data_IF_921316544781
#
_entry.id   IF_921316544781
#
_cell.length_a   1.000
_cell.length_b   1.000
_cell.length_c   1.000
_cell.angle_alpha   90.00
_cell.angle_beta   90.00
_cell.angle_gamma   90.00
#
_symmetry.space_group_name_H-M   'P 1'
#
loop_
_entity.id
_entity.type
_entity.pdbx_description
1 polymer ?
#
# COMPACT_ATOMS: atom_id res chain seq x y z
N UNK A 1 25.74 23.94 -10.31
CA UNK A 1 25.34 23.22 -8.64
C UNK A 1 24.51 23.93 -8.04
N UNK A 2 23.61 23.66 -7.59
CA UNK A 2 22.73 24.16 -6.43
C UNK A 2 23.87 24.05 -4.65
N UNK A 3 23.95 25.18 -4.30
CA UNK A 3 25.11 24.96 -2.85
C UNK A 3 24.05 25.17 -2.14
N UNK A 4 23.59 24.24 -2.06
CA UNK A 4 22.40 24.46 -0.39
C UNK A 4 23.53 23.22 0.49
N UNK A 5 23.56 23.63 1.75
CA UNK A 5 23.69 22.98 2.52
C UNK A 5 22.80 22.24 3.19
N UNK A 6 23.36 21.04 3.84
CA UNK A 6 22.32 19.93 4.57
C UNK A 6 21.64 21.00 5.48
N UNK A 7 22.18 21.82 6.47
CA UNK A 7 20.80 22.50 6.96
C UNK A 7 19.89 23.22 6.44
N UNK A 8 20.19 23.56 5.57
CA UNK A 8 18.73 24.40 4.82
C UNK A 8 17.92 23.60 3.63
N UNK A 9 18.84 22.09 3.13
CA UNK A 9 17.65 21.21 2.59
C UNK A 9 17.15 20.81 4.02
N UNK A 10 17.56 20.58 5.11
CA UNK A 10 16.38 19.85 5.90
C UNK A 10 15.76 20.61 6.69
N UNK A 11 15.76 22.00 6.90
CA UNK A 11 14.89 23.02 7.18
C UNK A 11 13.65 23.47 6.34
N UNK A 12 14.10 23.01 5.09
CA UNK A 12 13.18 23.40 3.81
C UNK A 12 12.18 21.74 3.62
N UNK A 13 12.66 20.58 3.63
CA UNK A 13 11.51 19.51 3.53
C UNK A 13 10.91 19.30 5.13
N UNK A 14 11.06 19.58 6.09
CA UNK A 14 10.38 19.55 7.40
C UNK A 14 9.48 20.71 7.51
N UNK A 15 9.80 21.69 6.88
CA UNK A 15 8.94 23.50 7.06
C UNK A 15 7.34 23.28 6.57
N UNK A 16 6.98 22.03 5.99
CA UNK A 16 5.47 22.10 6.19
C UNK A 16 5.16 21.11 7.17
N UNK A 17 5.61 20.70 8.41
CA UNK A 17 5.12 19.83 9.61
C UNK A 17 5.50 20.82 10.68
N UNK A 18 6.33 21.88 10.46
CA UNK A 18 6.71 22.68 11.70
C UNK A 18 5.92 24.03 11.42
N UNK A 19 5.08 24.54 10.16
CA UNK A 19 4.37 25.37 9.81
C UNK A 19 3.32 25.27 10.50
N UNK A 20 2.92 23.82 10.23
CA UNK A 20 1.04 23.02 10.51
C UNK A 20 1.36 22.62 12.36
N UNK A 21 2.66 22.33 13.20
CA UNK A 21 2.41 21.61 13.92
C UNK A 21 2.10 20.45 13.83
N UNK A 22 2.33 20.06 12.56
CA UNK A 22 1.75 18.12 12.57
C UNK A 22 2.86 17.61 12.56
N UNK A 23 2.92 17.24 14.30
CA UNK A 23 3.65 16.27 14.56
C UNK A 23 3.62 16.21 16.36
N UNK A 24 4.49 15.11 16.70
CA UNK A 24 3.92 14.88 18.39
C UNK A 24 5.07 16.15 19.17
N UNK A 25 4.78 16.21 20.47
CA UNK A 25 5.92 16.49 21.32
C UNK A 25 6.62 15.83 21.62
N UNK A 26 8.18 16.68 21.40
CA UNK A 26 9.29 15.94 21.77
C UNK A 26 9.99 15.23 20.12
N UNK A 27 8.72 15.65 18.87
CA UNK A 27 9.53 14.68 17.99
C UNK A 27 10.74 15.84 17.23
N UNK A 28 11.11 14.79 16.43
CA UNK A 28 12.56 15.30 15.98
C UNK A 28 12.85 14.73 14.84
N UNK A 29 13.93 15.47 13.57
CA UNK A 29 14.25 14.39 12.48
C UNK A 29 15.35 14.02 12.90
N UNK A 30 15.57 12.82 12.65
CA UNK A 30 16.71 12.13 12.66
C UNK A 30 17.46 11.42 11.49
N UNK A 31 19.43 11.64 11.98
CA UNK A 31 20.12 11.80 10.92
C UNK A 31 21.26 11.11 11.36
N UNK A 32 22.11 10.66 10.66
CA UNK A 32 23.60 9.37 10.48
C UNK A 32 24.49 10.22 9.59
N UNK A 33 25.57 9.96 9.97
CA UNK A 33 26.69 10.17 9.07
C UNK A 33 27.45 8.99 9.54
N UNK A 34 28.24 8.48 8.66
CA UNK A 34 28.64 7.39 8.86
C UNK A 34 30.29 6.97 7.51
N UNK A 35 30.57 6.39 7.77
CA UNK A 35 31.61 5.19 6.57
C UNK A 35 31.42 4.06 6.39
N UNK A 36 31.30 3.92 4.93
CA UNK A 36 30.86 2.74 4.18
C UNK A 36 30.63 1.38 5.43
N UNK A 37 32.27 1.04 5.66
CA UNK A 37 32.41 0.01 6.62
C UNK A 37 32.22 -0.24 7.92
N UNK A 38 31.25 1.05 8.71
CA UNK A 38 30.81 0.72 9.54
C UNK A 38 29.51 -0.12 9.40
N UNK A 39 28.68 -1.33 9.51
CA UNK A 39 27.44 -2.05 9.45
C UNK A 39 26.77 -0.97 10.22
N UNK A 40 26.77 -0.53 11.64
CA UNK A 40 25.93 -0.13 12.55
C UNK A 40 25.20 1.33 11.35
N UNK A 41 23.88 1.09 11.78
CA UNK A 41 22.62 2.49 11.03
C UNK A 41 22.51 2.85 12.36
N UNK A 42 23.35 3.28 13.34
CA UNK A 42 23.16 4.51 14.54
C UNK A 42 22.69 5.74 13.46
N UNK A 43 22.94 6.90 14.79
CA UNK A 43 22.11 7.74 14.18
C UNK A 43 21.98 8.41 15.36
N UNK A 44 21.20 9.83 15.52
CA UNK A 44 21.31 10.92 16.72
C UNK A 44 20.02 11.63 16.09
N UNK A 45 19.52 12.44 16.84
CA UNK A 45 18.24 13.55 16.70
C UNK A 45 19.26 14.65 16.10
N UNK A 46 18.83 15.18 14.78
CA UNK A 46 19.55 16.18 14.05
C UNK A 46 19.74 17.91 15.21
N UNK A 47 20.95 17.86 15.37
CA UNK A 47 20.99 19.61 15.48
C UNK A 47 22.33 20.07 14.55
N UNK A 48 22.63 21.98 14.67
CA UNK A 48 23.32 22.23 13.92
C UNK A 48 24.76 21.99 13.90
N UNK A 49 25.40 20.90 15.08
CA UNK A 49 26.21 20.66 15.26
C UNK A 49 26.70 18.83 14.67
N UNK A 50 25.35 18.49 14.15
CA UNK A 50 25.81 17.61 13.60
C UNK A 50 26.61 17.31 12.44
N UNK A 51 27.01 15.78 12.39
CA UNK A 51 28.57 15.22 11.80
C UNK A 51 27.91 15.24 9.45
N UNK A 52 27.11 15.34 10.08
CA UNK A 52 26.12 15.37 8.44
C UNK A 52 26.56 16.53 7.51
N UNK A 53 27.02 17.60 7.83
CA UNK A 53 27.80 18.63 7.33
C UNK A 53 29.21 18.26 6.25
N UNK A 54 29.64 17.01 6.64
CA UNK A 54 30.91 16.55 6.47
C UNK A 54 31.10 16.19 4.85
N UNK A 55 32.01 16.73 4.24
CA UNK A 55 31.87 16.58 2.70
C UNK A 55 31.95 14.92 2.24
N UNK A 56 33.36 14.10 3.17
CA UNK A 56 33.65 13.00 2.66
C UNK A 56 33.14 12.24 3.59
N UNK A 57 31.90 12.03 4.09
CA UNK A 57 31.33 10.84 5.02
C UNK A 57 29.66 10.94 4.22
N UNK A 58 29.37 9.47 4.19
CA UNK A 58 28.35 9.16 4.20
C UNK A 58 27.18 9.91 5.15
N UNK A 59 26.61 10.98 4.41
CA UNK A 59 25.58 11.56 5.19
C UNK A 59 23.82 11.52 4.73
N UNK A 60 22.70 10.75 5.62
CA UNK A 60 21.61 10.59 5.65
C UNK A 60 20.78 11.32 6.55
N UNK A 61 19.48 11.21 6.17
CA UNK A 61 18.56 11.83 6.83
C UNK A 61 17.23 11.03 7.05
N UNK A 62 16.68 10.98 8.21
CA UNK A 62 15.55 9.75 7.94
C UNK A 62 14.49 10.47 7.30
N UNK A 63 13.53 9.94 6.28
CA UNK A 63 12.30 10.71 5.83
C UNK A 63 10.81 10.76 6.26
N UNK A 64 11.01 10.28 8.26
CA UNK A 64 10.19 10.72 9.06
C UNK A 64 10.87 11.77 10.30
N UNK A 65 9.93 12.13 11.00
CA UNK A 65 10.31 12.43 12.20
C UNK A 65 10.20 11.28 12.81
N UNK A 66 11.18 11.34 14.33
CA UNK A 66 10.53 10.16 15.37
C UNK A 66 10.26 10.83 16.80
N UNK A 67 9.84 10.33 17.51
CA UNK A 67 9.05 10.63 18.62
C UNK A 67 9.60 9.75 19.39
N UNK A 68 9.65 10.45 20.89
CA UNK A 68 9.85 9.35 22.25
C UNK A 68 9.14 8.32 22.56
N UNK A 69 9.25 7.25 22.53
CA UNK A 69 8.63 6.25 23.76
C UNK A 69 9.52 5.84 24.68
N UNK A 70 8.28 5.75 25.40
CA UNK A 70 9.10 5.36 26.98
C UNK A 70 10.29 5.89 27.29
N UNK A 71 10.55 7.25 27.20
CA UNK A 71 11.55 8.32 27.34
C UNK A 71 12.86 7.67 26.41
N UNK A 72 12.60 6.76 25.52
CA UNK A 72 13.57 6.67 24.61
C UNK A 72 13.70 7.12 23.13
N UNK A 73 14.15 8.05 22.78
CA UNK A 73 14.23 8.19 21.59
C UNK A 73 15.01 8.03 20.63
N UNK A 74 14.94 6.91 19.04
CA UNK A 74 15.47 6.02 18.87
C UNK A 74 14.86 6.49 17.03
N UNK A 75 15.33 5.63 16.00
CA UNK A 75 14.60 5.97 14.86
C UNK A 75 14.36 4.56 14.38
N UNK A 76 12.81 4.19 14.52
CA UNK A 76 12.46 2.83 14.37
C UNK A 76 11.02 3.11 14.08
N UNK A 77 9.58 1.86 13.97
CA UNK A 77 8.97 1.70 13.43
C UNK A 77 7.97 2.54 14.61
N UNK A 78 8.50 1.93 16.13
CA UNK A 78 7.79 2.45 17.31
C UNK A 78 7.46 4.13 17.67
N UNK A 79 8.86 4.54 17.26
CA UNK A 79 9.04 5.96 17.35
C UNK A 79 9.14 6.93 16.16
N UNK A 80 8.27 6.24 15.20
CA UNK A 80 7.61 7.01 13.87
C UNK A 80 6.61 7.97 14.27
N UNK A 81 6.46 9.22 14.32
CA UNK A 81 5.36 9.95 14.45
C UNK A 81 4.99 10.98 13.19
N UNK A 82 5.78 11.38 11.43
CA UNK A 82 5.40 11.54 10.78
C UNK A 82 6.46 11.83 9.59
N UNK A 83 5.90 11.16 8.68
CA UNK A 83 6.34 11.19 7.51
C UNK A 83 6.57 12.61 6.62
N UNK A 84 7.30 13.27 6.28
CA UNK A 84 7.45 14.61 5.92
C UNK A 84 8.01 14.69 4.53
N UNK A 85 8.59 13.71 3.75
CA UNK A 85 8.84 13.33 2.58
C UNK A 85 8.36 11.87 1.68
N UNK A 86 8.55 11.55 0.25
CA UNK A 86 8.62 10.44 -0.41
C UNK A 86 9.50 10.22 -1.29
N UNK A 87 10.75 9.65 -1.05
CA UNK A 87 11.85 9.46 -1.64
C UNK A 87 11.89 7.96 -2.93
N UNK A 88 11.95 8.45 -3.99
CA UNK A 88 12.39 7.27 -5.15
C UNK A 88 13.77 6.94 -5.47
N UNK A 89 13.92 5.92 -5.23
CA UNK A 89 15.75 5.43 -5.08
C UNK A 89 16.16 4.59 -6.75
N UNK A 90 17.07 4.61 -6.68
CA UNK A 90 17.62 3.80 -8.34
C UNK A 90 17.25 4.43 -9.25
N UNK A 91 16.78 6.12 -9.49
CA UNK A 91 16.15 6.52 -10.90
C UNK A 91 17.53 6.28 -11.85
N UNK A 92 17.55 5.99 -12.86
CA UNK A 92 18.52 5.96 -13.87
C UNK A 92 18.78 4.84 -13.81
N UNK A 93 18.82 3.58 -13.19
CA UNK A 93 19.05 2.28 -13.01
C UNK A 93 18.29 1.27 -13.20
N UNK A 94 17.64 1.39 -11.93
CA UNK A 94 16.72 0.19 -11.99
C UNK A 94 15.03 0.52 -11.37
N UNK A 95 14.64 2.14 -11.29
CA UNK A 95 13.40 2.69 -10.81
C UNK A 95 13.09 3.18 -12.15
N UNK A 96 11.77 3.42 -13.09
CA UNK A 96 11.01 4.24 -13.46
C UNK A 96 11.30 5.79 -13.22
N UNK A 97 11.89 6.79 -14.29
CA UNK A 97 11.27 8.04 -14.26
C UNK A 97 9.66 8.30 -13.77
N UNK A 98 9.41 9.08 -13.03
CA UNK A 98 8.23 9.99 -12.12
C UNK A 98 8.30 10.45 -13.29
N UNK A 99 6.53 10.86 -13.89
CA UNK A 99 5.97 11.93 -14.77
C UNK A 99 5.63 13.08 -13.97
N UNK A 100 5.93 13.26 -12.67
CA UNK A 100 6.04 14.02 -11.47
C UNK A 100 6.76 14.61 -11.43
N UNK A 101 7.38 15.93 -11.45
CA UNK A 101 8.08 16.74 -11.07
C UNK A 101 8.40 17.11 -9.77
N UNK A 102 9.97 16.35 -9.63
CA UNK A 102 10.07 15.92 -8.18
C UNK A 102 10.78 17.72 -7.42
N UNK A 103 10.40 17.74 -6.10
CA UNK A 103 11.23 18.61 -5.13
C UNK A 103 12.21 18.65 -5.07
N UNK A 104 13.46 17.58 -4.88
CA UNK A 104 14.92 17.76 -5.88
C UNK A 104 15.26 16.33 -6.30
N UNK A 105 16.77 16.39 -6.83
CA UNK A 105 17.18 15.11 -7.60
C UNK A 105 18.48 14.98 -6.98
N UNK A 106 19.16 14.51 -6.58
CA UNK A 106 20.54 14.10 -5.80
C UNK A 106 20.55 13.19 -6.47
N UNK A 107 21.87 12.93 -7.63
CA UNK A 107 22.60 12.08 -7.62
C UNK A 107 23.55 11.33 -6.76
N UNK A 108 23.23 10.13 -6.49
CA UNK A 108 24.07 9.59 -5.62
C UNK A 108 25.50 8.64 -6.06
N UNK A 109 25.55 8.19 -7.01
CA UNK A 109 26.30 7.52 -7.76
C UNK A 109 26.62 7.98 -9.21
N UNK A 110 27.16 7.49 -10.07
CA UNK A 110 27.08 8.23 -11.58
C UNK A 110 25.97 7.06 -12.39
N UNK A 111 25.03 8.44 -12.63
CA UNK A 111 24.13 7.61 -13.33
C UNK A 111 22.55 6.85 -12.47
N UNK A 112 22.96 6.87 -11.18
CA UNK A 112 21.83 6.90 -10.14
C UNK A 112 21.84 8.26 -9.17
N UNK A 113 20.35 8.36 -9.34
CA UNK A 113 19.27 9.46 -8.50
C UNK A 113 18.53 9.30 -7.91
N UNK A 114 18.35 9.61 -6.78
CA UNK A 114 17.26 9.54 -6.04
C UNK A 114 16.49 11.02 -6.09
N UNK A 115 15.00 10.46 -6.44
CA UNK A 115 14.27 12.05 -6.56
C UNK A 115 12.99 12.20 -5.07
N UNK A 116 13.00 13.28 -4.62
CA UNK A 116 11.95 12.92 -4.11
C UNK A 116 11.34 13.96 -3.54
N UNK A 117 9.76 14.43 -3.03
CA UNK A 117 8.62 14.83 -2.94
C UNK A 117 8.50 15.23 -1.75
N UNK A 118 8.35 16.61 -1.44
CA UNK A 118 7.85 16.71 0.17
C UNK A 118 6.81 17.01 0.22
N UNK A 119 5.87 16.37 1.37
CA UNK A 119 4.88 16.61 1.74
C UNK A 119 4.25 17.69 2.08
N UNK A 120 3.47 18.47 1.30
CA UNK A 120 2.37 19.23 1.84
C UNK A 120 1.57 18.82 3.11
N UNK A 121 0.81 17.74 3.04
CA UNK A 121 0.22 16.93 4.46
C UNK A 121 0.93 15.84 4.92
N UNK A 122 2.06 16.33 5.98
CA UNK A 122 2.39 14.51 6.34
C UNK A 122 1.78 13.78 6.65
N UNK A 123 2.17 12.43 6.46
CA UNK A 123 1.38 11.22 7.33
C UNK A 123 1.74 10.83 8.73
N UNK A 124 1.14 10.68 9.36
CA UNK A 124 1.07 10.28 11.02
C UNK A 124 1.01 9.31 10.78
N UNK A 125 0.49 8.38 9.78
CA UNK A 125 -0.04 6.84 9.68
C UNK A 125 1.06 6.37 9.46
N UNK A 126 2.06 5.41 10.14
CA UNK A 126 2.68 4.44 9.79
C UNK A 126 2.40 3.62 8.93
N UNK A 127 1.20 2.79 9.07
CA UNK A 127 0.78 2.14 7.97
C UNK A 127 0.39 2.14 6.79
N UNK A 128 -0.07 3.58 7.04
CA UNK A 128 -0.80 4.05 5.43
C UNK A 128 0.44 4.34 4.47
N UNK A 129 1.80 4.95 5.28
CA UNK A 129 2.75 5.15 5.04
C UNK A 129 3.74 4.29 4.43
N UNK A 130 3.68 3.14 4.89
CA UNK A 130 3.91 2.15 4.24
C UNK A 130 3.50 1.75 3.29
N UNK A 131 2.13 1.27 3.54
CA UNK A 131 0.98 0.67 2.72
C UNK A 131 1.37 2.04 1.20
N UNK A 132 1.46 3.35 1.06
CA UNK A 132 1.61 4.02 -0.16
C UNK A 132 3.37 4.01 -0.56
N UNK A 133 4.47 3.52 0.43
CA UNK A 133 5.35 3.39 0.00
C UNK A 133 5.56 2.18 -0.98
N UNK A 134 5.38 0.88 -0.49
CA UNK A 134 5.07 0.02 -1.51
C UNK A 134 4.23 -0.28 -2.60
N UNK A 135 3.17 0.63 -2.63
CA UNK A 135 2.46 0.75 -3.68
C UNK A 135 3.32 1.23 -5.11
N UNK A 136 3.96 2.39 -4.61
CA UNK A 136 4.89 3.04 -5.29
C UNK A 136 5.94 2.21 -5.91
N UNK A 137 6.47 1.50 -4.73
CA UNK A 137 7.78 0.39 -5.19
C UNK A 137 7.10 -1.26 -6.03
N UNK A 138 5.94 -1.23 -6.02
CA UNK A 138 5.31 -2.19 -6.93
C UNK A 138 4.94 -1.85 -8.50
N UNK A 139 5.09 -0.28 -8.27
CA UNK A 139 4.59 0.15 -9.81
C UNK A 139 5.79 0.51 -10.66
N UNK A 140 6.87 0.32 -9.31
CA UNK A 140 8.53 0.33 -10.48
C UNK A 140 9.30 1.84 -9.91
N UNK A 141 8.74 1.92 -9.48
CA UNK A 141 9.16 3.73 -8.93
C UNK A 141 10.58 3.68 -8.15
N UNK A 142 10.53 3.04 -7.46
CA UNK A 142 11.33 2.44 -6.03
C UNK A 142 11.64 1.13 -5.83
N UNK A 143 12.70 0.47 -5.38
CA UNK A 143 13.69 -0.16 -4.98
C UNK A 143 12.52 -1.22 -4.34
N UNK A 144 11.85 -2.37 -4.42
CA UNK A 144 11.14 -3.44 -3.96
C UNK A 144 11.48 -4.17 -2.55
N UNK A 145 13.05 -3.78 -2.56
CA UNK A 145 13.45 -4.99 -1.26
C UNK A 145 13.37 -3.98 -0.10
N UNK A 146 13.19 -2.62 -0.03
CA UNK A 146 13.23 -2.05 1.53
C UNK A 146 12.12 -2.31 2.31
N UNK A 147 12.98 -2.34 3.77
CA UNK A 147 12.51 -2.53 4.94
C UNK A 147 12.86 -1.18 5.71
N UNK A 148 11.35 -1.21 6.47
CA UNK A 148 11.09 0.18 7.30
C UNK A 148 11.22 1.26 6.41
N UNK A 149 10.11 1.52 5.41
CA UNK A 149 10.24 2.38 4.05
C UNK A 149 9.72 3.39 4.48
N UNK A 150 8.74 3.63 5.87
CA UNK A 150 8.57 5.18 6.42
C UNK A 150 9.11 5.76 7.23
N UNK A 151 10.24 4.72 7.71
CA UNK A 151 11.43 5.07 8.24
C UNK A 151 13.26 5.33 7.75
N UNK A 152 12.98 4.94 7.10
CA UNK A 152 14.43 5.08 5.64
C UNK A 152 15.37 6.34 5.39
N UNK A 153 16.70 5.35 5.33
CA UNK A 153 17.22 7.13 5.56
C UNK A 153 17.95 6.81 3.84
N UNK A 154 17.87 8.14 3.75
CA UNK A 154 17.98 8.73 2.40
C UNK A 154 19.25 9.53 2.07
N UNK A 155 19.85 9.88 1.07
CA UNK A 155 20.92 10.62 0.85
C UNK A 155 20.95 12.44 1.02
N UNK A 156 21.55 12.57 1.88
CA UNK A 156 21.80 14.02 1.86
C UNK A 156 22.39 14.95 0.61
N UNK A 157 22.02 16.24 0.49
CA UNK A 157 23.07 16.89 -0.60
C UNK A 157 24.54 17.43 -0.28
N UNK A 158 24.51 17.51 0.79
CA UNK A 158 26.26 17.56 0.99
C UNK A 158 26.57 16.13 1.67
N UNK A 159 27.73 15.76 0.96
CA UNK A 159 28.22 14.23 1.38
C UNK A 159 29.25 13.16 0.13
N UNK A 160 29.08 12.49 0.62
CA UNK A 160 30.01 11.05 -0.68
C UNK A 160 29.50 10.04 -0.68
N UNK A 161 29.72 9.28 -0.89
CA UNK A 161 29.27 7.39 -1.40
C UNK A 161 30.61 7.01 -1.50
N UNK A 162 30.97 6.67 -0.62
CA UNK A 162 32.71 5.61 -0.13
C UNK A 162 32.74 3.91 -0.52
N UNK A 163 31.28 3.77 -1.21
CA UNK A 163 31.56 2.46 -1.74
C UNK A 163 32.45 2.10 -2.44
N UNK A 164 32.82 0.92 -2.43
CA UNK A 164 34.10 0.36 -3.60
C UNK A 164 33.57 0.38 -4.45
N UNK A 165 32.60 -0.38 -5.43
CA UNK A 165 32.44 -0.19 -6.45
C UNK A 165 32.06 1.48 -7.13
N UNK A 166 31.92 2.21 -6.63
CA UNK A 166 31.59 4.14 -6.81
C UNK A 166 32.95 4.79 -7.02
N UNK A 167 33.64 4.14 -6.03
CA UNK A 167 35.29 4.69 -5.58
C UNK A 167 35.96 4.16 -7.03
N UNK A 168 36.41 2.85 -7.42
CA UNK A 168 36.71 2.85 -8.30
C UNK A 168 36.38 3.20 -9.71
N UNK A 169 34.69 3.47 -10.04
CA UNK A 169 34.73 4.07 -10.76
C UNK A 169 34.43 6.05 -10.75
N UNK A 170 35.13 6.71 -10.07
CA UNK A 170 35.57 7.82 -9.51
C UNK A 170 36.90 8.20 -9.30
N UNK A 171 37.86 7.69 -9.87
CA UNK A 171 38.78 7.78 -10.06
C UNK A 171 39.91 7.73 -8.67
N UNK A 172 39.31 6.91 -7.78
CA UNK A 172 40.08 6.54 -6.74
C UNK A 172 39.19 7.15 -5.44
N UNK A 173 38.16 8.10 -5.63
CA UNK A 173 37.84 9.04 -4.69
C UNK A 173 36.33 8.56 -4.48
N UNK A 174 35.73 8.81 -3.38
CA UNK A 174 33.75 9.00 -3.05
C UNK A 174 33.73 9.71 -3.63
N UNK A 175 32.33 9.00 -4.42
CA UNK A 175 31.39 9.78 -5.04
C UNK A 175 30.81 11.31 -4.31
N UNK A 176 31.20 12.13 -4.83
CA UNK A 176 30.14 13.24 -4.24
C UNK A 176 28.59 13.13 -4.45
N UNK A 177 28.06 13.36 -3.25
CA UNK A 177 26.69 13.70 -3.84
C UNK A 177 25.99 14.82 -4.25
N UNK A 178 25.72 14.88 -5.44
CA UNK A 178 25.03 15.68 -6.33
C UNK A 178 23.79 16.45 -6.26
N UNK A 179 23.47 17.64 -5.82
CA UNK A 179 22.02 17.88 -5.73
C UNK A 179 22.03 18.84 -7.33
N UNK A 180 21.37 17.90 -8.37
CA UNK A 180 20.88 18.15 -9.76
C UNK A 180 19.98 18.94 -9.88
N UNK A 181 19.07 19.19 -8.69
CA UNK A 181 17.68 19.81 -9.00
C UNK A 181 17.10 20.07 -7.50
N UNK A 182 16.62 21.46 -7.18
CA UNK A 182 16.31 21.77 -5.64
C UNK A 182 15.49 22.79 -6.22
N UNK A 183 13.75 22.73 -5.91
CA UNK A 183 12.44 23.49 -5.94
C UNK A 183 11.97 22.89 -4.42
N UNK A 184 12.63 23.74 -3.28
CA UNK A 184 12.05 24.09 -1.90
C UNK A 184 10.46 24.33 -1.48
N UNK A 185 9.82 24.93 -2.89
CA UNK A 185 8.46 25.55 -2.36
C UNK A 185 7.63 24.48 -2.91
N UNK A 186 8.25 23.50 -4.15
CA UNK A 186 7.09 22.45 -5.22
C UNK A 186 6.60 20.99 -3.57
N UNK A 187 5.35 21.19 -3.00
CA UNK A 187 5.17 20.71 -1.84
C UNK A 187 3.99 19.68 -2.94
N UNK A 188 3.83 18.59 -2.11
CA UNK A 188 2.76 17.76 -2.79
C UNK A 188 2.10 16.78 -1.70
N UNK A 189 0.66 16.81 -1.60
CA UNK A 189 -0.54 15.67 -1.24
C UNK A 189 0.38 14.13 -1.50
N UNK A 190 -0.30 13.54 -1.21
CA UNK A 190 0.22 12.37 -1.03
C UNK A 190 -0.71 11.48 -2.14
N UNK A 191 -2.03 11.94 -2.70
CA UNK A 191 -2.77 11.77 -3.61
C UNK A 191 -2.21 12.80 -5.30
N UNK A 192 -1.89 13.49 -4.82
CA UNK A 192 -0.96 14.06 -6.20
C UNK A 192 0.02 13.69 -6.68
N UNK A 193 1.44 12.88 -5.56
CA UNK A 193 1.97 11.66 -6.15
C UNK A 193 1.04 10.76 -6.91
N UNK A 194 0.16 10.16 -6.48
CA UNK A 194 -0.31 8.68 -6.42
C UNK A 194 -1.08 8.56 -7.76
N UNK A 195 -1.55 9.95 -7.84
CA UNK A 195 -2.30 10.24 -9.35
C UNK A 195 -1.47 10.31 -10.74
N UNK A 196 -0.20 11.45 -10.24
CA UNK A 196 1.02 11.24 -11.20
C UNK A 196 1.52 9.81 -11.87
N UNK A 197 1.86 9.14 -10.50
CA UNK A 197 2.00 7.97 -11.22
C UNK A 197 1.56 6.90 -11.48
N UNK A 198 -0.15 7.14 -11.74
CA UNK A 198 -1.42 6.04 -12.11
C UNK A 198 -1.52 5.15 -11.02
N UNK A 199 -1.21 5.32 -9.76
CA UNK A 199 -1.34 4.34 -8.73
C UNK A 199 -2.44 4.18 -8.41
N UNK A 200 -3.40 3.37 -8.46
CA UNK A 200 -4.56 3.17 -7.39
C UNK A 200 -4.23 2.35 -5.94
N UNK A 201 -4.46 3.13 -4.95
CA UNK A 201 -4.51 2.42 -3.55
C UNK A 201 -5.80 1.24 -3.41
N UNK A 202 -5.34 -0.21 -4.19
CA UNK A 202 -5.85 -1.45 -3.71
C UNK A 202 -5.35 -1.86 -2.71
N UNK A 203 -6.17 -1.99 -1.49
CA UNK A 203 -6.01 -2.73 -0.76
C UNK A 203 -6.02 -3.86 -1.53
N UNK A 204 -4.46 -4.76 -0.80
CA UNK A 204 -4.13 -6.06 -1.44
C UNK A 204 -5.24 -6.63 -0.42
N UNK A 205 -6.37 -6.60 -0.44
CA UNK A 205 -7.12 -8.29 -0.19
C UNK A 205 -6.48 -9.49 -1.10
N UNK A 206 -5.59 -9.59 -0.39
CA UNK A 206 -4.99 -11.29 -0.29
C UNK A 206 -4.82 -11.90 -1.24
N UNK A 207 -4.09 -12.48 -1.63
CA UNK A 207 -3.90 -14.27 -2.22
C UNK A 207 -4.58 -14.67 -2.67
N UNK A 208 -5.67 -15.11 -3.22
CA UNK A 208 -6.76 -15.74 -3.72
C UNK A 208 -6.87 -16.93 -2.74
N UNK A 209 -7.88 -16.83 -1.39
CA UNK A 209 -8.97 -18.01 -1.20
C UNK A 209 -10.16 -17.29 -1.01
N UNK A 210 -10.54 -18.83 -1.47
CA UNK A 210 -11.79 -18.68 -1.46
C UNK A 210 -13.23 -17.69 -0.66
N UNK A 211 -13.92 -17.27 -1.20
CA UNK A 211 -14.88 -16.51 -0.67
C UNK A 211 -15.87 -17.86 0.43
N UNK A 212 -15.72 -17.70 1.97
CA UNK A 212 -17.27 -17.83 2.67
C UNK A 212 -16.25 -16.80 3.84
N UNK A 213 -17.69 -16.22 4.59
CA UNK A 213 -17.48 -15.54 6.10
C UNK A 213 -16.40 -15.49 7.00
N UNK A 214 -15.34 -14.77 6.26
CA UNK A 214 -13.79 -14.72 7.11
C UNK A 214 -13.75 -13.19 7.03
N UNK A 215 -14.81 -12.27 7.32
CA UNK A 215 -14.39 -10.61 7.28
C UNK A 215 -14.63 -10.22 8.76
N UNK A 216 -14.86 -11.04 9.70
CA UNK A 216 -14.78 -10.21 11.06
C UNK A 216 -13.24 -10.60 11.64
N UNK A 217 -12.05 -10.32 11.27
CA UNK A 217 -10.88 -11.20 11.61
C UNK A 217 -9.35 -10.22 11.20
N UNK A 218 -9.70 -9.15 10.35
CA UNK A 218 -8.39 -8.36 9.97
C UNK A 218 -8.59 -6.69 10.22
N UNK A 219 -9.23 -6.40 11.29
CA UNK A 219 -8.53 -5.90 12.57
C UNK A 219 -9.32 -5.69 13.64
N UNK A 220 -8.61 -6.72 14.47
CA UNK A 220 -8.60 -7.19 16.19
C UNK A 220 -9.59 -6.75 16.74
N UNK A 221 -9.71 -4.79 16.34
CA UNK A 221 -10.00 -3.85 16.95
C UNK A 221 -11.53 -3.48 17.22
N UNK A 222 -12.18 -3.40 17.97
CA UNK A 222 -13.71 -2.89 17.80
C UNK A 222 -13.59 -1.66 17.57
N UNK A 223 -15.04 -1.02 17.59
CA UNK A 223 -15.13 0.13 16.80
C UNK A 223 -15.07 1.07 17.93
N UNK A 224 -15.16 0.56 19.32
CA UNK A 224 -15.28 1.55 20.65
C UNK A 224 -13.16 1.63 20.46
N UNK A 225 -12.73 0.93 19.94
CA UNK A 225 -11.43 1.25 20.21
C UNK A 225 -10.74 2.44 19.33
N UNK A 226 -11.33 1.69 17.96
CA UNK A 226 -11.30 2.98 16.67
C UNK A 226 -11.50 4.12 16.77
N UNK A 227 -12.64 4.66 17.66
CA UNK A 227 -12.70 5.73 18.09
C UNK A 227 -12.43 6.30 19.51
N UNK A 228 -12.44 5.41 20.18
CA UNK A 228 -10.85 6.05 21.02
C UNK A 228 -9.12 6.10 20.66
N UNK A 229 -9.12 5.70 19.48
CA UNK A 229 -7.57 6.28 18.82
C UNK A 229 -7.63 7.48 18.26
N UNK A 230 -9.26 7.98 17.47
CA UNK A 230 -9.55 9.02 16.92
C UNK A 230 -10.10 10.16 18.00
N UNK A 231 -10.56 9.55 19.14
CA UNK A 231 -10.82 10.83 20.13
C UNK A 231 -9.83 11.17 20.86
N UNK A 232 -8.31 10.61 20.66
CA UNK A 232 -6.97 10.26 21.76
C UNK A 232 -6.47 11.04 21.05
N UNK A 233 -6.45 11.28 19.49
CA UNK A 233 -5.43 11.81 18.74
C UNK A 233 -4.55 11.13 18.26
N UNK A 234 -4.20 9.79 18.14
CA UNK A 234 -3.23 8.60 18.66
C UNK A 234 -3.22 8.45 17.06
N UNK A 235 -4.26 7.93 16.34
CA UNK A 235 -4.54 7.85 14.95
C UNK A 235 -5.89 8.32 14.49
N UNK A 236 -5.60 8.76 13.26
CA UNK A 236 -6.86 9.39 12.59
C UNK A 236 -7.30 8.44 11.21
N UNK A 237 -5.86 8.02 10.53
CA UNK A 237 -6.35 7.54 9.31
C UNK A 237 -6.83 6.16 9.47
N UNK A 238 -6.00 5.27 9.51
CA UNK A 238 -6.88 3.61 10.25
C UNK A 238 -8.12 3.51 10.76
N UNK A 239 -8.56 4.20 11.42
CA UNK A 239 -9.43 4.17 12.29
C UNK A 239 -10.92 4.82 11.30
N UNK A 240 -10.52 6.21 10.67
CA UNK A 240 -11.65 6.72 9.79
C UNK A 240 -11.77 5.42 8.46
N UNK A 241 -10.68 4.79 8.07
CA UNK A 241 -11.20 4.25 6.80
C UNK A 241 -11.91 2.91 7.51
N UNK A 242 -11.69 2.16 8.33
CA UNK A 242 -12.22 0.89 8.92
C UNK A 242 -13.60 1.23 9.16
N UNK A 243 -13.61 2.29 9.84
CA UNK A 243 -14.70 2.53 10.67
C UNK A 243 -16.30 2.91 9.08
N UNK A 244 -15.50 3.55 8.20
CA UNK A 244 -16.32 3.76 7.03
C UNK A 244 -16.59 2.51 5.87
N UNK A 245 -15.44 1.58 5.88
CA UNK A 245 -15.81 0.08 5.51
C UNK A 245 -16.95 -0.44 6.67
N UNK A 246 -16.96 -0.55 7.51
CA UNK A 246 -17.76 -1.32 8.32
C UNK A 246 -19.58 -0.63 8.41
N UNK A 247 -19.43 0.43 8.20
CA UNK A 247 -20.48 1.63 8.49
C UNK A 247 -21.26 1.28 6.65
N UNK A 248 -19.99 1.10 5.93
CA UNK A 248 -20.89 0.75 4.76
C UNK A 248 -21.23 -0.40 4.44
N UNK A 249 -20.99 -1.21 4.77
CA UNK A 249 -21.46 -3.01 5.21
C UNK A 249 -22.31 -3.03 6.10
N UNK A 250 -22.71 -2.54 6.83
CA UNK A 250 -23.74 -2.45 7.45
C UNK A 250 -25.19 -1.41 6.90
N UNK A 251 -25.16 -0.89 5.71
CA UNK A 251 -25.55 -0.04 4.81
C UNK A 251 -25.96 1.36 5.25
N UNK A 252 -25.13 1.89 5.91
CA UNK A 252 -25.07 3.22 6.72
C UNK A 252 -24.46 3.97 4.87
N UNK A 253 -25.54 4.97 4.74
CA UNK A 253 -25.34 5.63 3.68
C UNK A 253 -23.64 6.62 3.87
N UNK A 254 -23.18 6.99 2.24
CA UNK A 254 -22.20 7.81 3.32
C UNK A 254 -22.34 8.78 3.24
N UNK A 255 -23.21 9.69 3.26
CA UNK A 255 -23.53 11.10 4.00
C UNK A 255 -23.63 11.06 5.33
N UNK A 256 -24.37 9.72 5.87
CA UNK A 256 -24.58 9.49 7.55
C UNK A 256 -23.52 9.20 7.58
N UNK A 257 -22.49 8.35 7.17
CA UNK A 257 -21.07 8.13 7.67
C UNK A 257 -20.00 9.26 7.95
N UNK A 258 -20.13 10.26 6.56
CA UNK A 258 -19.72 11.39 6.78
C UNK A 258 -19.44 12.15 8.22
N UNK A 259 -20.94 12.46 8.43
CA UNK A 259 -21.43 12.97 9.59
C UNK A 259 -21.35 12.49 10.77
N UNK A 260 -21.38 11.06 11.05
CA UNK A 260 -21.11 10.12 11.62
C UNK A 260 -19.12 10.39 12.23
N UNK A 261 -18.50 10.22 11.66
CA UNK A 261 -16.92 10.35 11.92
C UNK A 261 -16.33 11.70 11.94
N UNK A 262 -17.26 12.97 11.20
CA UNK A 262 -16.73 14.07 11.57
C UNK A 262 -17.20 14.47 13.05
N UNK A 263 -18.56 14.25 13.42
CA UNK A 263 -19.04 13.90 14.74
C UNK A 263 -18.08 13.35 15.64
N UNK A 264 -17.59 12.37 15.58
CA UNK A 264 -16.67 11.58 16.61
C UNK A 264 -15.39 12.53 16.51
N UNK A 265 -15.20 13.12 15.34
CA UNK A 265 -13.39 13.93 15.13
C UNK A 265 -13.81 14.72 16.26
N UNK A 266 -14.99 15.43 15.89
CA UNK A 266 -15.24 17.38 17.10
C UNK A 266 -15.17 16.69 18.36
N UNK A 267 -15.42 15.81 19.18
CA UNK A 267 -15.52 15.23 20.31
C UNK A 267 -14.53 15.15 20.83
N UNK A 268 -13.18 15.28 20.07
CA UNK A 268 -12.08 15.55 19.99
C UNK A 268 -11.80 16.65 20.09
N UNK A 269 -11.39 17.39 21.30
CA UNK A 269 -10.94 19.02 21.49
C UNK A 269 -9.48 19.28 20.95
N UNK A 270 -9.20 18.64 20.33
CA UNK A 270 -7.58 18.79 19.55
C UNK A 270 -8.16 19.90 18.48
N UNK A 271 -7.24 21.67 18.21
CA UNK A 271 -7.20 22.10 17.47
C UNK A 271 -5.95 21.97 16.42
N UNK A 272 -4.84 21.22 16.21
CA UNK A 272 -4.30 21.01 15.65
C UNK A 272 -4.05 21.13 14.31
N UNK A 273 -3.30 21.44 13.05
CA UNK A 273 -3.34 21.63 12.03
C UNK A 273 -3.68 19.64 11.35
N UNK A 274 -2.64 19.12 12.37
CA UNK A 274 -3.11 17.79 11.90
C UNK A 274 -4.71 17.03 12.34
N UNK A 275 -5.44 17.77 12.88
CA UNK A 275 -7.10 17.43 12.97
C UNK A 275 -7.43 17.72 12.49
N UNK A 276 -7.64 19.23 11.64
CA UNK A 276 -8.19 20.32 10.66
C UNK A 276 -8.24 19.66 9.67
N UNK A 277 -7.05 19.00 8.91
CA UNK A 277 -6.15 18.27 7.61
C UNK A 277 -7.25 17.36 7.65
N UNK A 278 -7.11 16.44 8.49
CA UNK A 278 -7.76 15.15 8.46
C UNK A 278 -9.39 15.34 8.47
N UNK A 279 -9.90 16.41 9.35
CA UNK A 279 -11.11 16.51 9.53
C UNK A 279 -11.89 16.97 7.80
N UNK A 280 -10.94 17.70 7.12
CA UNK A 280 -11.24 18.03 5.92
C UNK A 280 -11.38 17.04 4.83
N UNK A 281 -10.45 16.19 4.94
CA UNK A 281 -9.99 14.83 4.30
C UNK A 281 -11.10 13.61 4.70
N UNK A 282 -11.97 13.81 5.60
CA UNK A 282 -13.20 12.71 5.50
C UNK A 282 -14.03 12.26 4.89
N UNK A 283 -14.83 13.51 4.00
CA UNK A 283 -15.77 13.17 2.94
C UNK A 283 -15.00 12.33 1.74
N UNK A 284 -13.72 12.58 1.33
CA UNK A 284 -13.03 11.90 0.10
C UNK A 284 -12.66 10.48 0.78
N UNK A 285 -11.87 10.41 1.98
CA UNK A 285 -11.33 8.74 2.70
C UNK A 285 -13.12 7.69 2.94
N UNK A 286 -14.46 8.56 3.30
CA UNK A 286 -15.34 8.12 3.36
C UNK A 286 -15.66 7.75 1.71
N UNK A 287 -16.07 8.42 0.59
CA UNK A 287 -16.13 8.17 -0.33
C UNK A 287 -15.40 6.86 -1.53
N UNK A 288 -13.97 7.31 -0.89
CA UNK A 288 -13.07 6.29 -1.42
C UNK A 288 -13.31 4.64 -0.98
N UNK A 289 -13.66 4.23 0.39
CA UNK A 289 -13.59 3.45 0.91
C UNK A 289 -15.58 2.81 0.21
N UNK A 290 -16.33 3.58 0.16
CA UNK A 290 -17.85 2.89 -0.23
C UNK A 290 -17.37 3.04 -1.82
N UNK A 291 -16.82 3.50 -2.60
CA UNK A 291 -16.78 2.73 -3.93
C UNK A 291 -15.69 1.50 -4.04
N UNK A 292 -14.66 1.66 -2.83
CA UNK A 292 -14.01 0.26 -2.85
C UNK A 292 -14.74 -0.74 -2.64
N UNK A 293 -15.16 -0.92 -1.72
CA UNK A 293 -16.39 -1.90 -0.69
C UNK A 293 -17.68 -1.62 -1.18
N UNK A 294 -18.25 -0.94 -2.38
CA UNK A 294 -19.43 -1.15 -2.79
C UNK A 294 -19.72 -2.56 -3.28
N UNK A 295 -20.54 -3.53 -2.32
CA UNK A 295 -20.82 -4.92 -2.90
C UNK A 295 -20.85 -4.53 -4.23
N UNK A 296 -20.36 -5.91 -4.91
CA UNK A 296 -20.40 -6.41 -6.00
C UNK A 296 -21.78 -6.47 -6.34
N UNK A 297 -22.32 -5.87 -7.69
CA UNK A 297 -23.87 -6.13 -7.73
C UNK A 297 -24.41 -7.82 -7.52
N UNK A 298 -25.01 -8.37 -7.62
CA UNK A 298 -25.75 -9.91 -6.69
C UNK A 298 -25.96 -10.24 -8.32
N UNK A 299 -25.27 -10.80 -9.17
CA UNK A 299 -25.50 -11.19 -10.64
C UNK A 299 -26.74 -12.24 -10.94
N UNK A 300 -27.63 -12.31 -9.69
CA UNK A 300 -28.85 -12.46 -9.91
C UNK A 300 -29.98 -11.79 -10.36
N UNK A 301 -30.27 -12.59 -11.96
CA UNK A 301 -31.04 -11.22 -12.54
C UNK A 301 -32.57 -12.24 -11.99
N UNK A 302 -33.53 -11.27 -10.87
CA UNK A 302 -34.47 -11.84 -11.28
C UNK A 302 -35.57 -11.59 -12.33
N UNK A 303 -36.37 -12.94 -12.82
CA UNK A 303 -36.96 -13.13 -13.90
C UNK A 303 -38.64 -13.32 -13.60
N UNK A 304 -39.56 -13.12 -13.94
CA UNK A 304 -41.11 -12.86 -13.71
C UNK A 304 -41.36 -14.65 -13.87
N UNK A 305 -42.16 -14.77 -13.82
CA UNK A 305 -43.06 -16.25 -13.45
C UNK A 305 -43.26 -16.49 -15.45
N UNK A 306 -43.80 -15.62 -16.17
CA UNK A 306 -44.21 -15.62 -17.64
C UNK A 306 -42.80 -15.96 -18.58
N UNK A 307 -41.71 -14.90 -17.84
CA UNK A 307 -40.32 -15.14 -18.63
C UNK A 307 -40.11 -16.36 -18.39
N UNK A 308 -39.71 -16.65 -17.45
CA UNK A 308 -39.16 -18.27 -17.36
C UNK A 308 -40.30 -18.82 -17.79
N UNK A 309 -41.64 -18.80 -18.27
CA UNK A 309 -42.36 -20.33 -18.90
C UNK A 309 -42.19 -20.32 -20.41
N UNK A 310 -41.28 -19.00 -20.77
CA UNK A 310 -41.10 -18.60 -22.08
C UNK A 310 -39.20 -19.03 -22.50
N UNK A 311 -38.79 -19.70 -20.96
CA UNK A 311 -37.32 -20.02 -21.11
C UNK A 311 -36.86 -20.64 -22.33
N UNK A 312 -35.93 -20.79 -22.82
CA UNK A 312 -35.11 -22.18 -23.31
C UNK A 312 -34.98 -23.30 -22.37
N UNK A 313 -35.46 -24.63 -22.73
CA UNK A 313 -35.02 -25.68 -22.29
C UNK A 313 -33.47 -25.62 -21.81
N UNK A 314 -33.19 -26.94 -20.65
CA UNK A 314 -32.14 -26.69 -20.59
C UNK A 314 -31.20 -27.10 -21.39
N UNK A 315 -29.77 -26.93 -21.92
CA UNK A 315 -28.75 -27.80 -23.30
C UNK A 315 -28.25 -28.94 -22.06
N UNK A 316 -27.90 -29.41 -22.66
CA UNK A 316 -27.63 -31.09 -22.19
C UNK A 316 -26.08 -31.77 -23.02
N UNK A 317 -25.31 -31.66 -22.15
CA UNK A 317 -24.18 -32.87 -22.59
C UNK A 317 -24.47 -34.24 -22.14
N UNK A 318 -24.96 -34.46 -21.30
CA UNK A 318 -26.05 -36.11 -21.62
C UNK A 318 -26.98 -36.10 -21.49
N UNK A 319 -27.80 -36.40 -22.38
CA UNK A 319 -29.17 -35.86 -22.79
C UNK A 319 -29.96 -36.27 -21.35
N UNK A 320 -30.75 -35.58 -21.11
CA UNK A 320 -31.04 -35.99 -19.42
C UNK A 320 -30.75 -36.57 -18.19
N UNK A 321 -29.72 -36.19 -18.06
CA UNK A 321 -28.81 -36.83 -17.11
C UNK A 321 -27.91 -35.40 -16.69
N UNK A 322 -26.79 -34.69 -17.55
CA UNK A 322 -25.92 -33.59 -17.38
C UNK A 322 -26.25 -32.63 -17.97
N UNK A 323 -27.17 -31.55 -17.27
CA UNK A 323 -27.05 -30.01 -17.93
C UNK A 323 -25.46 -29.97 -18.45
N UNK A 324 -25.66 -28.42 -19.35
CA UNK A 324 -24.87 -28.14 -19.82
C UNK A 324 -24.04 -26.97 -18.82
N UNK A 325 -24.97 -26.43 -18.30
CA UNK A 325 -24.86 -25.41 -17.50
C UNK A 325 -25.42 -25.98 -16.11
N UNK A 326 -24.51 -25.60 -14.57
CA UNK A 326 -25.45 -26.09 -13.52
C UNK A 326 -24.41 -27.07 -12.97
N UNK A 327 -24.40 -27.61 -11.36
CA UNK A 327 -23.76 -28.76 -10.88
C UNK A 327 -25.02 -30.18 -10.70
N UNK A 328 -23.96 -31.23 -10.65
CA UNK A 328 -25.01 -32.64 -10.63
C UNK A 328 -23.57 -33.35 -9.36
N UNK A 329 -24.20 -34.11 -9.19
CA UNK A 329 -23.68 -35.05 -8.06
C UNK A 329 -23.51 -36.36 -8.10
N UNK A 330 -22.83 -37.35 -8.48
CA UNK A 330 -23.06 -38.89 -8.52
C UNK A 330 -22.00 -39.27 -7.21
N UNK A 331 -23.21 -40.27 -6.74
CA UNK A 331 -23.11 -40.39 -5.65
C UNK A 331 -23.22 -42.02 -5.82
N UNK A 332 -22.87 -42.92 -4.68
CA UNK A 332 -22.92 -44.42 -4.19
C UNK A 332 -21.65 -44.98 -3.54
N UNK A 333 -21.73 -46.02 -3.11
CA UNK A 333 -20.89 -46.91 -1.67
C UNK A 333 -19.47 -46.36 -2.25
N UNK A 334 -18.51 -46.64 -1.44
CA UNK A 334 -16.93 -46.69 -1.59
C UNK A 334 -17.14 -47.96 -2.43
N UNK A 335 -15.96 -48.10 -3.60
CA UNK A 335 -15.56 -49.21 -4.14
C UNK A 335 -16.90 -49.46 -5.48
N UNK A 336 -17.80 -48.36 -5.17
CA UNK A 336 -18.73 -49.22 -5.99
C UNK A 336 -18.64 -48.62 -7.48
N UNK A 337 -17.45 -47.59 -7.89
CA UNK A 337 -16.81 -47.68 -9.22
C UNK A 337 -17.48 -46.35 -9.86
N UNK A 338 -17.52 -45.29 -9.07
CA UNK A 338 -17.88 -44.34 -9.40
C UNK A 338 -16.83 -43.38 -10.23
N UNK A 339 -15.92 -43.76 -9.82
CA UNK A 339 -14.53 -42.52 -10.88
C UNK A 339 -14.82 -43.65 -12.24
N UNK A 340 -14.79 -45.04 -12.07
CA UNK A 340 -14.87 -45.52 -13.71
C UNK A 340 -16.13 -45.19 -14.10
N UNK A 341 -17.30 -44.70 -13.73
CA UNK A 341 -18.52 -44.25 -14.02
C UNK A 341 -18.12 -42.80 -14.93
N UNK A 342 -17.70 -42.42 -14.13
CA UNK A 342 -17.32 -40.60 -14.28
C UNK A 342 -15.84 -40.60 -15.55
N UNK A 343 -14.91 -41.60 -15.49
CA UNK A 343 -14.32 -41.31 -16.82
C UNK A 343 -14.62 -41.80 -17.99
N UNK A 344 -15.72 -42.72 -18.25
CA UNK A 344 -16.50 -43.36 -19.00
C UNK A 344 -17.48 -42.03 -20.26
N UNK A 345 -18.14 -41.67 -18.68
CA UNK A 345 -18.71 -40.48 -19.30
C UNK A 345 -17.86 -39.14 -19.53
N UNK A 346 -16.77 -38.76 -19.29
CA UNK A 346 -15.94 -37.65 -19.52
C UNK A 346 -15.52 -38.22 -20.72
N UNK A 347 -15.05 -39.74 -21.35
CA UNK A 347 -14.05 -39.98 -22.80
C UNK A 347 -15.44 -39.55 -23.64
N UNK A 348 -16.64 -40.03 -23.30
CA UNK A 348 -18.27 -39.80 -24.64
C UNK A 348 -18.40 -38.81 -24.69
N UNK A 349 -17.98 -37.65 -23.87
CA UNK A 349 -18.46 -35.93 -23.70
C UNK A 349 -16.84 -35.47 -24.82
N UNK A 350 -16.16 -35.60 -24.34
CA UNK A 350 -14.51 -35.54 -24.91
C UNK A 350 -14.71 -36.12 -26.77
N UNK A 351 -15.43 -36.82 -27.18
CA UNK A 351 -15.49 -37.73 -28.12
C UNK A 351 -16.71 -36.94 -29.07
N UNK A 352 -17.84 -36.60 -28.39
CA UNK A 352 -19.12 -36.67 -28.50
C UNK A 352 -19.98 -37.98 -29.31
N UNK A 353 -19.56 -38.93 -28.86
CA UNK A 353 -20.37 -40.52 -29.06
C UNK A 353 -21.43 -40.45 -27.47
N UNK A 354 -22.02 -41.60 -27.76
CA UNK A 354 -23.34 -41.66 -27.08
C UNK A 354 -22.51 -42.74 -25.91
N UNK A 355 -23.30 -42.43 -24.49
CA UNK A 355 -22.92 -42.49 -23.38
C UNK A 355 -23.77 -44.02 -22.77
N UNK A 356 -23.58 -44.86 -22.21
CA UNK A 356 -24.98 -45.45 -22.33
C UNK A 356 -26.30 -45.47 -22.97
N UNK A 357 -26.21 -45.50 -24.58
CA UNK A 357 -27.20 -45.31 -24.94
C UNK A 357 -28.10 -43.99 -24.64
N UNK A 358 -27.56 -42.70 -24.16
CA UNK A 358 -27.81 -41.69 -24.28
C UNK A 358 -26.81 -40.63 -25.13
N UNK A 359 -27.73 -39.75 -25.51
CA UNK A 359 -26.98 -38.63 -26.91
C UNK A 359 -25.52 -37.94 -25.51
N UNK A 360 -24.85 -37.84 -26.23
CA UNK A 360 -23.26 -37.07 -25.70
C UNK A 360 -23.59 -36.02 -26.33
N UNK A 361 -22.93 -34.50 -26.14
CA UNK A 361 -22.56 -33.26 -26.45
C UNK A 361 -21.08 -33.67 -26.35
N UNK A 362 -20.45 -32.90 -27.94
CA UNK A 362 -19.20 -32.81 -28.00
C UNK A 362 -18.59 -31.84 -27.19
N UNK A 363 -17.99 -31.96 -25.80
CA UNK A 363 -17.47 -30.64 -24.69
C UNK A 363 -15.99 -30.84 -24.35
N UNK A 364 -15.42 -29.84 -24.06
CA UNK A 364 -13.88 -30.21 -23.14
C UNK A 364 -14.12 -30.34 -21.89
N UNK A 365 -13.53 -31.23 -21.21
CA UNK A 365 -13.90 -31.33 -19.61
C UNK A 365 -12.00 -31.06 -18.87
N UNK A 366 -12.96 -30.98 -17.76
CA UNK A 366 -11.45 -31.21 -16.79
C UNK A 366 -11.52 -32.07 -15.79
N UNK A 367 -10.91 -33.12 -15.49
CA UNK A 367 -11.18 -34.24 -14.79
C UNK A 367 -10.19 -33.97 -13.50
N UNK A 368 -10.61 -33.49 -12.21
CA UNK A 368 -9.77 -32.89 -11.24
C UNK A 368 -10.16 -33.98 -10.22
N UNK A 369 -9.00 -35.06 -9.45
CA UNK A 369 -9.05 -35.65 -8.61
C UNK A 369 -8.13 -35.20 -7.48
N UNK A 370 -8.78 -35.58 -6.21
CA UNK A 370 -8.23 -34.95 -4.94
C UNK A 370 -8.03 -36.63 -4.18
N UNK A 371 -8.45 -37.38 -4.56
CA UNK A 371 -7.70 -38.82 -3.92
C UNK A 371 -7.43 -39.99 -4.56
N UNK A 372 -5.94 -40.68 -4.25
CA UNK A 372 -5.31 -41.37 -5.29
C UNK A 372 -3.99 -41.10 -5.53
N UNK A 373 -3.79 -39.92 -4.74
CA UNK A 373 -2.29 -39.84 -5.30
C UNK A 373 -1.23 -41.05 -4.59
N UNK A 374 -0.53 -42.10 -5.12
CA UNK A 374 0.24 -42.58 -4.91
C UNK A 374 2.02 -42.18 -5.23
#
# INVERSE_FOLDING_TARGET
MHNTTNADFLSAIIKPAVKQKFYSKGACLWVCSKPYKDGSWSGAKYTKESEIHEVDKNNYFCVSLQKPVDGILTRGKKNFDVLICIVLDDIGTKALEPPLKPSWVIETSKGNEQWGYILSTPIDDASYAEKVIKAIARAGYTDKGAKGLSTRYMRLPVGSNDKPEHVATNDGKPYPHKLLQWSPKLFYTVEEILDALEISLCEDINEFKSVDTEYEKSSSESDEELIRQILTGESYHDPLLVLSARYQSRGISERNTIEALQGVMKANKENTERWKSRYADIPRAVRTAFNKYAAKPRDFKFVTLHEFLQSEPPRWFVKNLLPEKGVAMLYGQSGAGKSFVALDMVSSIVRGVDWCSLRAKRGRVVYVVTEGRS
#
